data_IF_779114158107
#
_entry.id   IF_779114158107
#
_cell.length_a   1.000
_cell.length_b   1.000
_cell.length_c   1.000
_cell.angle_alpha   90.00
_cell.angle_beta   90.00
_cell.angle_gamma   90.00
#
_symmetry.space_group_name_H-M   'P 1'
#
loop_
_entity.id
_entity.type
_entity.pdbx_description
1 polymer ?
#
# COMPACT_ATOMS: atom_id res chain seq x y z
N UNK A 1 -14.05 -11.21 -92.33
CA UNK A 1 -13.15 -11.85 -91.97
C UNK A 1 -12.08 -11.06 -91.57
N UNK A 2 -12.32 -10.02 -90.14
CA UNK A 2 -11.20 -9.35 -89.41
C UNK A 2 -10.38 -9.58 -88.41
N UNK A 3 -9.70 -9.65 -87.83
CA UNK A 3 -8.89 -10.24 -86.74
C UNK A 3 -8.45 -8.99 -85.91
N UNK A 4 -9.52 -9.30 -85.04
CA UNK A 4 -9.02 -7.23 -84.02
C UNK A 4 -7.85 -8.02 -83.03
N UNK A 5 -6.22 -7.92 -82.67
CA UNK A 5 -5.57 -7.73 -81.91
C UNK A 5 -5.95 -7.04 -80.56
N UNK A 6 -5.87 -7.74 -79.67
CA UNK A 6 -5.69 -6.94 -78.05
C UNK A 6 -4.30 -6.89 -77.90
N UNK A 7 -4.13 -5.05 -77.12
CA UNK A 7 -2.89 -4.74 -76.92
C UNK A 7 -2.50 -5.67 -75.53
N UNK A 8 -1.70 -6.14 -74.73
CA UNK A 8 -1.00 -6.43 -73.83
C UNK A 8 -0.95 -5.40 -72.73
N UNK A 9 -1.98 -5.83 -71.54
CA UNK A 9 -1.63 -4.77 -70.56
C UNK A 9 -0.69 -5.12 -69.42
N UNK A 10 0.39 -3.90 -69.49
CA UNK A 10 1.53 -4.01 -68.96
C UNK A 10 0.95 -3.51 -66.97
N UNK A 11 1.24 -4.57 -66.63
CA UNK A 11 1.12 -4.46 -65.32
C UNK A 11 2.44 -3.39 -64.28
N UNK A 12 1.79 -2.36 -63.97
CA UNK A 12 2.18 -1.33 -62.61
C UNK A 12 2.61 -1.99 -61.63
N UNK A 13 4.07 -2.47 -60.96
CA UNK A 13 4.60 -2.87 -59.99
C UNK A 13 4.54 -1.80 -59.37
N UNK A 14 3.59 -0.74 -58.38
CA UNK A 14 3.63 0.09 -57.17
C UNK A 14 4.78 -0.58 -56.00
N UNK A 15 5.97 0.42 -56.08
CA UNK A 15 7.09 -0.31 -55.14
C UNK A 15 5.95 -0.30 -53.57
N UNK A 16 5.83 -0.67 -52.93
CA UNK A 16 5.54 -0.73 -51.42
C UNK A 16 6.80 -0.09 -50.83
N UNK A 17 5.91 1.19 -49.96
CA UNK A 17 7.07 1.75 -48.81
C UNK A 17 7.86 0.65 -47.83
N UNK A 18 8.52 0.23 -47.69
CA UNK A 18 9.10 -0.60 -46.13
C UNK A 18 8.98 1.01 -45.21
N UNK A 19 7.80 0.68 -44.18
CA UNK A 19 7.91 1.22 -42.90
C UNK A 19 9.15 0.43 -42.31
N UNK A 20 10.49 1.15 -41.99
CA UNK A 20 10.89 0.87 -40.94
C UNK A 20 10.41 1.57 -39.89
N UNK A 21 9.87 0.28 -39.05
CA UNK A 21 9.66 0.88 -37.34
C UNK A 21 10.82 1.07 -36.70
N UNK A 22 11.45 2.35 -36.24
CA UNK A 22 12.28 2.65 -35.74
C UNK A 22 11.89 1.92 -34.00
N UNK A 23 12.48 0.87 -33.57
CA UNK A 23 12.34 0.64 -32.55
C UNK A 23 12.89 1.50 -31.48
N UNK A 24 12.42 2.53 -30.81
CA UNK A 24 13.20 3.40 -29.68
C UNK A 24 13.46 2.24 -28.51
N UNK A 25 14.81 2.54 -28.15
CA UNK A 25 14.77 1.84 -26.87
C UNK A 25 14.11 2.19 -25.70
N UNK A 26 13.05 1.33 -25.14
CA UNK A 26 12.19 1.37 -24.37
C UNK A 26 13.63 1.73 -23.02
N UNK A 27 13.59 3.00 -22.17
CA UNK A 27 14.07 3.33 -21.41
C UNK A 27 13.64 2.46 -20.14
N UNK A 28 14.39 1.59 -19.89
CA UNK A 28 14.25 0.46 -18.64
C UNK A 28 14.10 1.32 -17.51
N UNK A 29 12.97 1.58 -16.89
CA UNK A 29 13.39 2.17 -14.87
C UNK A 29 14.31 1.84 -14.58
N UNK A 30 15.53 2.27 -14.04
CA UNK A 30 16.94 1.71 -12.88
C UNK A 30 16.05 1.05 -12.02
N UNK A 31 16.37 0.04 -11.65
CA UNK A 31 15.90 -1.26 -11.52
C UNK A 31 15.92 -0.95 -9.93
N UNK A 32 14.93 -0.63 -9.18
CA UNK A 32 14.66 -0.14 -7.44
C UNK A 32 15.30 -1.32 -6.47
N UNK A 33 16.47 -0.07 -6.24
CA UNK A 33 17.04 -0.78 -5.13
C UNK A 33 16.15 -1.77 -4.41
N UNK A 34 16.87 -3.08 -3.80
CA UNK A 34 15.84 -4.26 -3.63
C UNK A 34 15.30 -3.25 -1.93
N UNK A 35 13.88 -3.29 -2.28
CA UNK A 35 13.56 -2.68 -1.52
C UNK A 35 13.64 -3.41 -0.25
N UNK A 36 14.45 -2.90 1.04
CA UNK A 36 14.62 -3.10 2.52
C UNK A 36 13.05 -4.03 2.71
N UNK A 37 13.11 -5.33 3.26
CA UNK A 37 12.22 -5.47 3.98
C UNK A 37 11.33 -4.93 4.87
N UNK A 38 10.11 -4.78 4.62
CA UNK A 38 9.13 -4.01 5.96
C UNK A 38 10.08 -4.67 7.50
N UNK A 39 10.27 -4.28 8.60
CA UNK A 39 10.74 -4.61 9.68
C UNK A 39 9.49 -4.22 10.74
N UNK A 40 8.29 -4.29 10.65
CA UNK A 40 7.37 -3.69 11.74
C UNK A 40 7.88 -2.89 12.93
N UNK A 41 8.67 -4.08 13.96
CA UNK A 41 9.09 -3.81 14.68
C UNK A 41 10.07 -2.57 15.03
N UNK A 42 11.63 -3.23 14.04
CA UNK A 42 12.21 -1.50 14.03
C UNK A 42 11.37 -0.55 13.44
N UNK A 43 10.39 -0.35 12.18
CA UNK A 43 9.87 0.78 11.97
C UNK A 43 9.53 1.60 13.35
N UNK A 44 8.82 0.84 13.74
CA UNK A 44 7.53 1.47 15.26
C UNK A 44 8.49 1.67 16.52
N UNK A 45 9.21 0.90 16.77
CA UNK A 45 10.37 1.38 17.71
C UNK A 45 10.73 2.21 18.32
N UNK A 46 10.39 3.10 19.26
CA UNK A 46 10.54 4.32 19.17
C UNK A 46 9.06 5.54 18.98
N UNK A 47 9.48 6.61 18.20
CA UNK A 47 8.56 7.78 17.65
C UNK A 47 8.10 7.78 16.59
N UNK A 48 7.14 7.60 15.77
CA UNK A 48 6.21 7.79 14.58
C UNK A 48 5.31 8.81 14.69
N UNK A 49 5.01 9.35 13.47
CA UNK A 49 3.80 10.43 13.33
C UNK A 49 3.30 10.06 11.76
N UNK A 50 2.12 9.92 12.01
CA UNK A 50 1.12 9.94 10.54
C UNK A 50 0.30 10.98 10.84
N UNK A 51 -0.20 11.31 9.32
CA UNK A 51 -0.83 12.23 8.73
C UNK A 51 -1.43 12.01 7.68
N UNK A 52 -3.02 11.66 6.97
CA UNK A 52 -4.08 11.34 6.41
C UNK A 52 -5.19 11.49 6.20
N UNK A 53 -5.59 10.87 5.56
CA UNK A 53 -7.38 11.29 5.20
C UNK A 53 -7.93 9.95 5.63
N UNK A 54 -9.16 10.22 6.23
CA UNK A 54 -10.22 9.13 6.30
C UNK A 54 -11.47 9.39 5.98
N UNK A 55 -11.76 8.47 4.97
CA UNK A 55 -12.81 8.83 4.41
C UNK A 55 -13.96 7.70 4.52
N UNK A 56 -15.03 8.05 4.81
CA UNK A 56 -16.18 7.33 5.54
C UNK A 56 -17.37 7.44 4.44
N UNK A 57 -18.44 5.97 4.23
CA UNK A 57 -19.28 6.29 2.88
C UNK A 57 -20.22 7.15 3.82
N UNK A 58 -20.76 7.92 2.80
CA UNK A 58 -21.76 9.21 3.48
C UNK A 58 -20.94 10.31 4.62
N UNK A 59 -19.93 10.13 4.87
CA UNK A 59 -19.63 11.64 5.09
C UNK A 59 -18.57 12.12 4.75
N UNK A 60 -18.31 13.45 5.28
CA UNK A 60 -16.85 14.35 4.36
C UNK A 60 -15.84 13.53 4.57
N UNK A 61 -15.07 13.88 4.26
CA UNK A 61 -13.54 13.34 4.01
C UNK A 61 -13.16 14.09 5.75
N UNK A 62 -12.23 13.59 6.32
CA UNK A 62 -11.43 14.20 7.88
C UNK A 62 -10.17 14.07 7.49
N UNK A 63 -9.46 15.14 7.91
CA UNK A 63 -7.81 14.52 8.13
C UNK A 63 -7.53 13.62 9.57
N UNK A 64 -6.91 12.81 9.49
CA UNK A 64 -6.28 12.62 10.66
C UNK A 64 -4.94 12.63 10.52
N UNK A 65 -4.47 12.35 11.86
CA UNK A 65 -2.95 12.72 12.66
C UNK A 65 -3.04 11.74 14.02
N UNK A 66 -1.75 10.88 13.32
CA UNK A 66 -1.58 9.64 14.52
C UNK A 66 0.06 10.14 15.19
N UNK A 67 0.02 10.28 16.02
CA UNK A 67 1.43 10.70 17.17
C UNK A 67 1.11 8.95 18.09
N UNK A 68 2.42 8.46 17.64
CA UNK A 68 2.92 7.05 17.92
C UNK A 68 4.02 6.98 18.73
N UNK A 69 4.16 6.10 20.08
CA UNK A 69 5.52 5.19 20.75
C UNK A 69 5.45 4.66 21.08
N UNK A 70 6.43 3.51 20.46
CA UNK A 70 6.87 2.13 20.65
C UNK A 70 7.45 2.17 21.27
N UNK A 71 7.78 0.68 21.86
CA UNK A 71 8.76 0.01 22.34
C UNK A 71 8.85 -0.78 22.55
N UNK A 72 10.26 -1.61 21.96
CA UNK A 72 10.07 -2.81 22.35
C UNK A 72 10.79 -4.16 23.39
N UNK A 73 9.78 -4.92 24.16
CA UNK A 73 9.63 -5.48 25.20
C UNK A 73 11.14 -6.36 25.20
N UNK A 74 11.40 -6.67 26.30
CA UNK A 74 13.03 -7.73 26.43
C UNK A 74 12.03 -9.16 26.08
N UNK A 75 10.43 -9.80 25.38
CA UNK A 75 10.51 -10.83 25.14
C UNK A 75 10.29 -10.48 23.54
N UNK A 76 10.77 -9.32 22.89
CA UNK A 76 10.48 -8.95 21.53
C UNK A 76 9.42 -8.55 21.30
N UNK A 77 8.24 -8.77 22.40
CA UNK A 77 7.11 -8.01 21.70
C UNK A 77 7.34 -6.23 21.91
N UNK A 78 6.59 -5.73 20.62
CA UNK A 78 6.68 -4.47 20.09
C UNK A 78 5.21 -3.58 21.21
N UNK A 79 5.36 -2.85 22.16
CA UNK A 79 4.12 -2.18 22.12
C UNK A 79 4.00 -0.78 22.03
N UNK A 80 3.19 -0.38 20.95
CA UNK A 80 2.91 1.02 20.64
C UNK A 80 1.41 1.56 20.91
N UNK A 81 1.72 2.90 21.99
CA UNK A 81 0.85 3.62 22.25
C UNK A 81 0.51 4.77 21.08
N UNK A 82 -0.75 4.80 20.60
CA UNK A 82 -1.39 5.42 19.56
C UNK A 82 -2.29 6.88 19.77
N UNK A 83 -1.87 8.34 19.92
CA UNK A 83 -2.90 9.13 19.99
C UNK A 83 -3.60 9.67 18.45
N UNK A 84 -5.05 9.07 18.32
CA UNK A 84 -5.51 9.48 17.28
C UNK A 84 -6.24 10.58 17.49
N UNK A 85 -5.96 11.82 16.45
CA UNK A 85 -6.83 12.89 16.25
C UNK A 85 -7.39 12.86 15.43
N UNK A 86 -8.87 13.41 15.15
CA UNK A 86 -9.73 13.23 13.69
C UNK A 86 -10.75 14.36 14.27
N UNK A 87 -10.30 15.38 13.22
CA UNK A 87 -10.87 16.75 12.89
C UNK A 87 -11.04 17.31 14.32
N UNK A 88 -12.51 17.90 14.82
CA UNK A 88 -12.80 18.86 16.14
C UNK A 88 -13.10 17.70 17.32
N UNK A 89 -13.34 16.26 17.14
CA UNK A 89 -13.41 15.16 17.58
C UNK A 89 -12.11 14.87 18.40
N UNK A 90 -12.59 14.88 20.22
CA UNK A 90 -11.79 14.53 21.19
C UNK A 90 -10.76 13.28 21.11
N UNK A 91 -8.99 13.68 21.01
CA UNK A 91 -8.30 12.29 20.54
C UNK A 91 -8.64 10.99 21.46
N UNK A 92 -8.53 9.80 20.47
CA UNK A 92 -8.29 8.45 21.24
C UNK A 92 -7.36 7.59 21.30
N UNK A 93 -7.01 7.19 22.19
CA UNK A 93 -6.13 6.18 22.79
C UNK A 93 -6.16 4.90 21.72
N UNK A 94 -4.97 4.24 21.26
CA UNK A 94 -4.86 3.03 20.87
C UNK A 94 -3.77 2.41 21.19
N UNK A 95 -3.85 0.95 21.48
CA UNK A 95 -2.61 -0.02 21.56
C UNK A 95 -2.87 -1.01 20.90
N UNK A 96 -1.36 -1.06 20.67
CA UNK A 96 -0.77 -2.14 19.67
C UNK A 96 0.04 -3.23 20.81
N UNK A 97 -0.17 -4.58 20.58
CA UNK A 97 0.95 -5.41 20.92
C UNK A 97 1.21 -6.36 19.80
N UNK A 98 2.40 -6.38 19.38
CA UNK A 98 3.05 -7.25 17.85
C UNK A 98 4.04 -7.69 17.82
N UNK A 99 4.30 -8.91 18.03
CA UNK A 99 5.40 -10.21 18.05
C UNK A 99 5.21 -10.54 16.97
N UNK A 100 6.55 -10.76 16.45
CA UNK A 100 7.25 -11.86 15.02
C UNK A 100 6.94 -13.17 15.27
N UNK A 101 6.93 -13.93 14.93
CA UNK A 101 6.90 -15.26 15.04
C UNK A 101 7.36 -15.77 14.44
N UNK A 102 7.79 -16.04 13.17
CA UNK A 102 8.52 -16.01 12.30
C UNK A 102 9.26 -14.98 10.97
N UNK A 103 10.05 -15.11 10.84
CA UNK A 103 10.50 -13.74 9.66
C UNK A 103 9.34 -13.69 8.74
N UNK A 104 9.40 -12.13 8.90
CA UNK A 104 7.90 -11.14 8.01
C UNK A 104 6.57 -12.11 8.54
N UNK A 105 6.32 -12.67 9.53
CA UNK A 105 5.18 -12.99 10.34
C UNK A 105 4.91 -12.73 11.69
N UNK A 106 3.43 -12.02 11.53
CA UNK A 106 3.57 -11.32 13.04
C UNK A 106 2.59 -11.81 13.37
N UNK A 107 2.09 -11.76 14.79
CA UNK A 107 0.76 -11.54 15.34
C UNK A 107 0.64 -10.86 16.62
N UNK A 108 -0.63 -10.26 16.79
CA UNK A 108 -0.90 -9.12 17.69
C UNK A 108 -2.09 -8.91 18.38
N UNK A 109 -2.25 -7.93 19.22
CA UNK A 109 -3.42 -8.00 19.38
C UNK A 109 -3.78 -5.74 19.07
N UNK A 110 -4.91 -5.18 19.55
CA UNK A 110 -5.48 -3.93 19.19
C UNK A 110 -6.42 -3.50 19.95
N UNK A 111 -6.02 -2.68 20.47
CA UNK A 111 -7.47 -2.20 21.71
C UNK A 111 -8.97 -1.94 20.78
N UNK A 112 -8.93 -1.45 20.01
CA UNK A 112 -9.93 -1.17 18.62
C UNK A 112 -10.50 -2.53 17.87
N UNK A 113 -9.83 -3.83 17.99
CA UNK A 113 -9.88 -4.75 17.66
C UNK A 113 -10.93 -5.92 18.67
N UNK A 114 -11.64 -7.00 17.90
CA UNK A 114 -12.49 -7.74 18.54
C UNK A 114 -11.85 -9.13 18.42
N UNK A 115 -10.38 -9.48 18.12
CA UNK A 115 -9.93 -10.28 18.01
C UNK A 115 -8.44 -10.11 17.64
N UNK A 116 -7.60 -11.29 17.00
CA UNK A 116 -6.28 -11.37 16.70
C UNK A 116 -6.05 -10.07 15.69
N UNK A 117 -4.86 -9.48 15.30
CA UNK A 117 -4.20 -8.82 14.44
C UNK A 117 -3.25 -10.03 13.86
N UNK A 118 -3.39 -10.21 12.53
CA UNK A 118 -2.28 -10.96 11.86
C UNK A 118 -1.21 -10.03 11.13
N UNK A 119 0.07 -10.55 10.52
CA UNK A 119 0.32 -9.88 9.96
C UNK A 119 1.37 -10.42 8.69
N UNK A 120 1.65 -9.90 7.48
CA UNK A 120 2.61 -10.72 7.03
C UNK A 120 3.59 -9.55 6.04
N UNK A 121 4.40 -9.79 5.49
CA UNK A 121 5.49 -9.45 5.21
C UNK A 121 6.07 -9.86 3.63
N UNK A 122 5.83 -9.04 2.30
CA UNK A 122 6.39 -9.26 1.50
C UNK A 122 6.85 -8.05 0.50
N UNK A 123 8.44 -8.50 0.74
CA UNK A 123 9.27 -7.31 0.08
C UNK A 123 9.34 -6.04 1.26
N UNK A 124 8.93 -5.25 0.71
CA UNK A 124 9.13 -3.51 1.30
C UNK A 124 7.39 -3.42 1.97
N UNK A 125 6.69 -4.33 2.06
CA UNK A 125 5.28 -3.78 2.32
C UNK A 125 4.91 -5.27 3.36
N UNK A 126 4.16 -4.21 4.15
CA UNK A 126 3.74 -5.32 5.69
C UNK A 126 2.28 -5.04 5.31
N UNK A 127 1.12 -6.71 5.54
CA UNK A 127 -0.07 -6.39 4.73
C UNK A 127 -0.85 -7.05 6.70
N UNK A 128 -1.45 -6.21 7.45
CA UNK A 128 -2.32 -6.32 8.67
C UNK A 128 -3.60 -6.87 8.18
N UNK A 129 -4.04 -7.70 9.14
CA UNK A 129 -5.60 -8.15 8.63
C UNK A 129 -6.41 -8.46 10.28
N UNK A 130 -7.05 -7.84 10.68
CA UNK A 130 -8.49 -8.01 12.07
C UNK A 130 -9.76 -7.30 11.62
N UNK A 131 -9.97 -7.79 12.78
CA UNK A 131 -11.78 -7.49 12.99
C UNK A 131 -11.68 -6.69 13.63
N UNK A 132 -12.53 -5.44 13.80
CA UNK A 132 -12.68 -4.41 15.30
C UNK A 132 -14.19 -4.74 14.98
N UNK A 133 -14.55 -4.37 16.32
CA UNK A 133 -15.57 -3.84 16.96
C UNK A 133 -16.99 -3.17 16.30
N UNK A 134 -17.96 -4.06 16.09
CA UNK A 134 -19.25 -4.14 15.37
C UNK A 134 -19.13 -4.71 13.87
N UNK A 135 -18.34 -6.17 13.82
CA UNK A 135 -17.95 -7.01 13.04
C UNK A 135 -17.65 -6.17 11.52
N UNK A 136 -16.96 -5.17 11.74
CA UNK A 136 -15.67 -5.13 10.35
C UNK A 136 -14.50 -5.82 10.36
N UNK A 137 -14.35 -5.95 9.09
CA UNK A 137 -13.06 -6.44 8.63
C UNK A 137 -11.96 -5.01 8.10
N UNK A 138 -10.68 -5.07 8.53
CA UNK A 138 -9.74 -4.49 8.67
C UNK A 138 -8.69 -4.75 7.45
N UNK A 139 -8.00 -4.52 6.45
CA UNK A 139 -7.38 -4.85 5.84
C UNK A 139 -6.33 -3.53 5.57
N UNK A 140 -4.89 -3.64 6.07
CA UNK A 140 -4.15 -2.69 5.63
C UNK A 140 -2.71 -3.00 5.78
N UNK A 141 -2.36 -1.63 4.75
CA UNK A 141 -1.42 -2.22 4.20
C UNK A 141 -0.61 -0.97 4.15
N UNK A 142 1.12 -1.55 4.93
CA UNK A 142 2.06 -0.54 4.74
C UNK A 142 3.33 -0.84 4.14
N UNK A 143 3.79 0.82 3.05
CA UNK A 143 4.86 0.23 2.20
C UNK A 143 5.81 1.01 2.49
N UNK A 144 6.77 0.49 2.91
CA UNK A 144 7.93 1.60 3.58
C UNK A 144 8.65 1.87 2.17
N UNK A 145 9.04 3.00 2.42
CA UNK A 145 9.37 4.02 1.30
C UNK A 145 11.17 4.05 1.57
N UNK A 146 11.76 4.11 0.23
CA UNK A 146 13.13 4.24 0.24
C UNK A 146 14.21 5.10 1.30
N UNK A 147 15.03 4.11 1.18
CA UNK A 147 15.51 4.96 3.43
C UNK A 147 14.67 4.36 4.30
N UNK A 148 13.55 3.81 4.36
CA UNK A 148 13.10 3.17 5.85
C UNK A 148 12.81 4.48 6.80
N UNK A 149 12.51 5.27 6.28
CA UNK A 149 11.98 6.33 7.17
C UNK A 149 10.78 6.39 7.92
N UNK A 150 9.87 6.20 6.33
CA UNK A 150 8.79 6.48 6.18
C UNK A 150 7.84 5.14 5.53
N UNK A 151 6.63 5.09 5.98
CA UNK A 151 5.75 4.26 5.02
C UNK A 151 4.15 5.06 4.79
N UNK A 152 4.21 4.44 3.47
CA UNK A 152 2.62 4.93 3.35
C UNK A 152 1.61 3.91 4.10
N UNK A 153 0.50 3.86 4.03
CA UNK A 153 -0.63 3.28 4.96
C UNK A 153 -1.81 3.50 4.04
N UNK A 154 -2.54 2.58 3.67
CA UNK A 154 -3.50 2.14 3.32
C UNK A 154 -4.41 1.49 3.87
N UNK A 155 -5.29 1.59 4.54
CA UNK A 155 -6.29 1.01 5.11
C UNK A 155 -7.94 0.85 4.50
N UNK A 156 -8.20 -0.49 4.63
CA UNK A 156 -9.88 -0.40 3.95
C UNK A 156 -10.70 -0.75 4.82
N UNK A 157 -11.45 -0.54 5.69
CA UNK A 157 -12.70 -1.08 6.62
C UNK A 157 -13.76 -1.60 5.28
N UNK A 158 -14.00 -3.09 6.03
CA UNK A 158 -15.35 -3.63 5.28
C UNK A 158 -16.19 -4.02 6.39
N UNK A 159 -17.25 -4.25 5.79
CA UNK A 159 -18.51 -4.67 6.36
C UNK A 159 -20.00 -5.37 5.38
N UNK A 160 -20.08 -6.56 5.86
CA UNK A 160 -20.60 -7.53 4.96
C UNK A 160 -20.26 -7.27 3.49
N UNK A 161 -19.53 -7.53 2.97
CA UNK A 161 -17.92 -7.15 1.70
C UNK A 161 -17.94 -5.83 1.09
N UNK A 162 -19.12 -5.13 1.63
CA UNK A 162 -18.65 -3.62 1.02
C UNK A 162 -17.49 -2.84 1.79
N UNK A 163 -16.96 -1.89 0.89
CA UNK A 163 -15.99 -1.04 1.46
C UNK A 163 -16.70 0.24 2.58
N UNK A 164 -16.45 0.36 3.63
CA UNK A 164 -17.13 1.20 4.75
C UNK A 164 -16.87 2.73 4.61
N UNK A 165 -15.67 2.05 4.72
CA UNK A 165 -14.17 3.55 5.19
C UNK A 165 -12.77 2.81 4.75
N UNK A 166 -11.99 4.02 4.38
CA UNK A 166 -10.71 3.63 3.84
C UNK A 166 -9.53 4.84 4.60
N UNK A 167 -8.38 4.52 4.89
CA UNK A 167 -7.78 5.61 5.11
C UNK A 167 -6.05 5.94 4.70
N UNK A 168 -6.08 6.82 4.13
CA UNK A 168 -5.12 7.07 3.42
C UNK A 168 -3.80 8.23 3.90
N UNK A 169 -2.53 7.81 4.88
CA UNK A 169 -1.90 7.94 5.43
C UNK A 169 -0.31 8.01 4.99
N UNK A 170 0.52 8.96 5.45
CA UNK A 170 1.88 8.68 5.09
C UNK A 170 2.01 9.22 6.87
N UNK A 171 3.25 8.05 7.03
CA UNK A 171 3.55 7.19 8.37
C UNK A 171 5.31 8.08 8.14
N UNK A 172 6.09 8.48 9.13
CA UNK A 172 7.49 9.04 9.47
C UNK A 172 7.83 8.86 10.72
N UNK A 173 8.64 7.96 10.36
CA UNK A 173 9.70 7.76 12.05
C UNK A 173 10.34 9.07 12.19
N UNK A 174 10.39 9.36 13.57
CA UNK A 174 10.88 11.03 13.89
C UNK A 174 12.74 9.97 14.63
N UNK A 175 12.57 9.48 15.51
CA UNK A 175 13.51 8.45 16.07
C UNK A 175 13.53 7.44 16.71
#
# INVERSE_FOLDING_TARGET
MCLMRSPPMRAFLLPAPLLLAAFAPAVRPPAADAAQPFDAIRFFDGRTEGQGVLKVVLRSATKIRVESRGRTETDGTLSVRQTVSHGDKPARIREWRIRELSPGRYVGTLSDASGPVVGAVAGNRLHLRFRMKGGLNADQWLTLAPGGRSAHNLMRVRKFGLTVASLDETIRKLY
#
